data_IF_183621595367
#
_entry.id   IF_183621595367
#
_cell.length_a   1.000
_cell.length_b   1.000
_cell.length_c   1.000
_cell.angle_alpha   90.00
_cell.angle_beta   90.00
_cell.angle_gamma   90.00
#
_symmetry.space_group_name_H-M   'P 1'
#
loop_
_entity.id
_entity.type
_entity.pdbx_description
1 polymer ?
#
# COMPACT_ATOMS: atom_id res chain seq x y z
N UNK A 1 -13.81 -10.45 -8.71
CA UNK A 1 -14.10 -9.08 -7.62
C UNK A 1 -13.83 -9.74 -6.33
N UNK A 2 -12.98 -8.70 -5.57
CA UNK A 2 -12.51 -9.27 -4.00
C UNK A 2 -13.97 -8.74 -3.10
N UNK A 3 -13.78 -10.01 -1.78
CA UNK A 3 -14.88 -9.36 -1.00
C UNK A 3 -14.32 -10.08 0.26
N UNK A 4 -14.86 -9.15 1.20
CA UNK A 4 -14.65 -9.58 2.76
C UNK A 4 -14.46 -10.73 2.75
N UNK A 5 -15.81 -11.66 2.71
CA UNK A 5 -15.51 -12.99 2.77
C UNK A 5 -14.85 -14.01 2.23
N UNK A 6 -14.42 -13.69 1.31
CA UNK A 6 -12.73 -14.47 0.52
C UNK A 6 -11.83 -14.49 1.16
N UNK A 7 -11.30 -13.20 1.99
CA UNK A 7 -10.17 -13.16 2.91
C UNK A 7 -9.92 -14.08 4.12
N UNK A 8 -9.08 -14.87 4.40
CA UNK A 8 -8.99 -16.03 5.51
C UNK A 8 -8.06 -14.97 6.62
N UNK A 9 -8.25 -15.54 7.88
CA UNK A 9 -7.06 -14.98 8.70
C UNK A 9 -6.04 -15.24 8.40
N UNK A 10 -4.69 -14.00 8.47
CA UNK A 10 -3.53 -13.96 8.19
C UNK A 10 -3.23 -13.61 6.10
N UNK A 11 -4.43 -13.08 5.94
CA UNK A 11 -4.36 -12.97 4.38
C UNK A 11 -3.13 -11.53 3.81
N UNK A 12 -2.66 -11.82 3.30
CA UNK A 12 -2.26 -10.41 3.01
C UNK A 12 -2.26 -10.15 1.33
N UNK A 13 -3.16 -9.08 0.95
CA UNK A 13 -3.19 -8.02 -0.20
C UNK A 13 -2.03 -7.09 -0.75
N UNK A 14 -1.59 -7.48 -1.61
CA UNK A 14 -0.65 -6.40 -2.30
C UNK A 14 -1.52 -5.59 -3.52
N UNK A 15 -1.89 -4.55 -3.07
CA UNK A 15 -2.65 -3.88 -4.71
C UNK A 15 -1.55 -2.52 -5.04
N UNK A 16 -1.51 -2.59 -6.67
CA UNK A 16 -0.40 -1.99 -7.10
C UNK A 16 -1.10 -1.71 -8.36
N UNK A 17 -2.55 -1.72 -8.65
CA UNK A 17 -3.02 -1.29 -9.86
C UNK A 17 -3.42 0.25 -9.66
N UNK A 18 -4.23 0.09 -8.65
CA UNK A 18 -4.25 2.06 -8.77
C UNK A 18 -3.85 2.95 -8.25
N UNK A 19 -3.63 3.47 -9.98
CA UNK A 19 -2.56 4.66 -10.12
C UNK A 19 -3.50 6.08 -10.68
N UNK A 20 -4.81 5.45 -10.91
CA UNK A 20 -5.77 7.30 -11.31
C UNK A 20 -6.54 7.35 -10.62
N UNK A 21 -7.84 8.33 -10.87
CA UNK A 21 -7.99 9.19 -9.54
C UNK A 21 -9.65 8.14 -9.64
N UNK A 22 -9.74 7.46 -10.46
CA UNK A 22 -11.12 6.49 -10.62
C UNK A 22 -10.93 5.18 -10.20
N UNK A 23 -9.78 4.49 -10.26
CA UNK A 23 -9.20 3.04 -9.94
C UNK A 23 -9.43 2.65 -8.64
N UNK A 24 -10.03 1.48 -8.40
CA UNK A 24 -10.22 0.96 -7.04
C UNK A 24 -10.24 -0.28 -7.45
N UNK A 25 -9.65 -1.23 -6.62
CA UNK A 25 -8.85 -2.60 -7.42
C UNK A 25 -9.84 -2.75 -5.82
N UNK A 26 -9.54 -2.82 -4.66
CA UNK A 26 -10.21 -3.22 -3.37
C UNK A 26 -11.33 -2.72 -2.42
N UNK A 27 -12.58 -3.39 -2.27
CA UNK A 27 -13.40 -3.05 -1.73
C UNK A 27 -12.89 -2.59 -0.55
N UNK A 28 -14.01 -1.00 -0.19
CA UNK A 28 -13.30 -0.33 1.03
C UNK A 28 -13.88 -0.82 2.26
N UNK A 29 -14.42 -1.67 2.43
CA UNK A 29 -15.09 -2.47 3.66
C UNK A 29 -13.50 -3.24 3.87
N UNK A 30 -12.92 -3.86 3.04
CA UNK A 30 -11.98 -4.87 2.74
C UNK A 30 -10.69 -4.23 3.72
N UNK A 31 -10.59 -2.46 2.71
CA UNK A 31 -9.66 -1.94 3.60
C UNK A 31 -9.78 -1.38 4.42
N UNK A 32 -10.41 -0.70 5.51
CA UNK A 32 -10.94 -0.29 7.02
C UNK A 32 -11.13 -1.67 7.65
N UNK A 33 -11.24 -2.77 7.43
CA UNK A 33 -11.19 -3.98 8.22
C UNK A 33 -9.58 -4.63 8.13
N UNK A 34 -8.19 -3.85 7.43
CA UNK A 34 -6.94 -4.35 7.33
C UNK A 34 -6.24 -3.38 8.83
N UNK A 35 -5.00 -4.13 8.22
CA UNK A 35 -4.01 -2.99 9.10
C UNK A 35 -3.62 -2.56 7.23
N UNK A 36 -3.50 -1.46 7.35
CA UNK A 36 -3.52 -0.59 5.98
C UNK A 36 -2.09 -0.14 5.96
N UNK A 37 -1.47 -0.27 5.12
CA UNK A 37 -0.03 -0.14 4.70
C UNK A 37 0.04 0.29 3.27
N UNK A 38 0.77 1.90 3.43
CA UNK A 38 0.53 2.36 1.98
C UNK A 38 2.18 2.78 1.79
N UNK A 39 2.54 2.59 0.45
CA UNK A 39 3.48 3.37 0.96
C UNK A 39 3.97 4.65 0.30
N UNK A 40 3.67 6.22 0.16
CA UNK A 40 2.91 7.33 0.76
C UNK A 40 1.65 7.49 1.07
N UNK A 41 1.55 7.92 1.65
CA UNK A 41 0.05 8.56 2.70
C UNK A 41 -0.26 9.46 1.28
N UNK A 42 0.07 10.43 1.26
CA UNK A 42 0.10 11.52 0.68
C UNK A 42 -0.47 11.37 -0.75
N UNK A 43 0.33 10.35 -1.82
CA UNK A 43 -0.15 10.22 -2.57
C UNK A 43 -1.02 9.01 -2.61
N UNK A 44 -1.32 7.98 -1.48
CA UNK A 44 -2.45 7.12 -2.01
C UNK A 44 -4.11 7.34 -1.52
N UNK A 45 -3.51 8.90 -1.11
CA UNK A 45 -4.76 9.62 -0.26
C UNK A 45 -5.73 10.05 -1.63
N UNK A 46 -4.49 10.24 -2.95
CA UNK A 46 -5.05 10.96 -4.17
C UNK A 46 -5.15 9.88 -5.41
N UNK A 47 -4.43 8.71 -5.58
CA UNK A 47 -4.21 8.16 -6.74
C UNK A 47 -4.69 6.68 -6.18
N UNK A 48 -4.28 6.60 -5.21
CA UNK A 48 -4.24 5.24 -4.73
C UNK A 48 -5.83 4.15 -4.10
N UNK A 49 -5.44 3.16 -3.40
CA UNK A 49 -6.30 2.62 -3.42
C UNK A 49 -7.42 3.09 -2.21
N UNK A 50 -6.58 4.30 -0.93
CA UNK A 50 -6.93 4.93 0.27
C UNK A 50 -7.93 6.11 -0.19
N UNK A 51 -7.68 6.98 -1.39
CA UNK A 51 -8.09 7.80 -1.88
C UNK A 51 -9.89 7.51 -2.21
N UNK A 52 -10.37 6.25 -2.68
CA UNK A 52 -11.79 5.71 -2.68
C UNK A 52 -12.24 5.35 -1.07
N UNK A 53 -11.36 5.01 -0.21
CA UNK A 53 -11.67 4.88 1.15
C UNK A 53 -12.67 6.44 1.25
N UNK A 54 -11.46 7.22 1.49
CA UNK A 54 -11.44 8.55 1.98
C UNK A 54 -12.62 9.54 2.03
N UNK A 55 -12.99 9.10 -0.05
CA UNK A 55 -14.00 9.66 -0.38
C UNK A 55 -15.33 9.35 0.15
N UNK A 56 -15.44 7.61 0.06
CA UNK A 56 -16.61 7.26 1.20
C UNK A 56 -16.57 8.02 2.51
N UNK A 57 -16.10 8.45 2.91
CA UNK A 57 -16.05 8.73 4.36
C UNK A 57 -15.55 7.42 5.21
N UNK A 58 -15.36 6.32 4.89
CA UNK A 58 -14.88 4.82 5.88
C UNK A 58 -13.77 5.04 6.32
N UNK A 59 -12.94 5.74 6.08
CA UNK A 59 -11.16 5.79 6.17
C UNK A 59 -11.30 7.30 6.25
N UNK A 60 -10.22 7.23 7.62
CA UNK A 60 -9.05 9.03 7.49
C UNK A 60 -8.20 8.75 7.50
N UNK A 61 -6.69 9.69 7.34
CA UNK A 61 -5.29 9.40 6.99
C UNK A 61 -4.89 9.18 8.27
N UNK A 62 -5.94 8.78 9.92
CA UNK A 62 -4.82 8.52 10.93
C UNK A 62 -5.68 6.78 10.71
N UNK A 63 -6.55 6.28 9.80
CA UNK A 63 -6.12 4.97 9.77
C UNK A 63 -5.54 4.24 9.12
N UNK A 64 -4.45 4.91 8.45
CA UNK A 64 -3.37 4.81 7.53
C UNK A 64 -2.40 4.04 9.35
N UNK A 65 -1.86 2.84 9.39
CA UNK A 65 -1.54 1.99 9.69
C UNK A 65 0.05 2.52 9.98
N UNK A 66 0.58 2.22 8.40
CA UNK A 66 2.30 2.76 8.59
C UNK A 66 2.38 2.86 7.05
N UNK A 67 3.69 3.91 6.91
CA UNK A 67 3.93 3.56 5.48
C UNK A 67 4.95 2.78 5.08
N UNK A 68 5.07 2.02 4.21
CA UNK A 68 6.10 0.71 3.78
C UNK A 68 7.57 1.21 4.42
N UNK A 69 8.17 2.00 4.34
CA UNK A 69 8.85 2.71 4.85
C UNK A 69 9.36 2.51 6.03
N UNK A 70 8.37 2.92 6.86
CA UNK A 70 8.51 2.67 8.21
C UNK A 70 8.33 0.97 8.90
N UNK A 71 7.61 0.58 8.02
CA UNK A 71 7.59 -1.32 8.45
C UNK A 71 9.32 -1.71 7.88
N UNK A 72 9.35 -1.17 6.44
CA UNK A 72 10.77 -2.09 6.35
C UNK A 72 11.76 -1.62 7.09
N UNK A 73 11.90 0.01 7.81
CA UNK A 73 13.14 0.39 8.61
C UNK A 73 12.41 -0.01 9.99
N UNK A 74 11.70 -0.94 10.64
CA UNK A 74 11.61 -1.41 11.79
C UNK A 74 10.83 -0.10 12.96
N UNK A 75 10.44 0.98 12.03
CA UNK A 75 9.65 1.90 13.32
C UNK A 75 8.54 1.41 13.59
N UNK A 76 8.15 0.79 12.98
CA UNK A 76 6.60 0.30 13.20
C UNK A 76 6.74 -1.48 12.91
N UNK A 77 5.81 -2.70 13.44
CA UNK A 77 6.00 -3.52 13.15
C UNK A 77 5.22 -3.97 12.07
N UNK A 78 5.42 -5.08 11.32
CA UNK A 78 4.63 -5.54 10.28
C UNK A 78 3.46 -6.31 10.65
N UNK A 79 3.83 -7.45 10.40
CA UNK A 79 2.73 -8.66 10.89
C UNK A 79 2.94 -9.11 12.63
N UNK A 80 1.79 -9.15 13.08
CA UNK A 80 2.13 -9.63 14.50
C UNK A 80 0.90 -10.57 15.22
N UNK A 81 0.35 -10.81 14.29
CA UNK A 81 -0.90 -12.14 14.38
C UNK A 81 -1.35 -12.72 13.11
N UNK A 82 -2.70 -12.62 13.21
CA UNK A 82 -3.67 -13.16 11.97
C UNK A 82 -4.12 -12.03 11.17
N UNK A 83 -3.84 -10.71 11.18
CA UNK A 83 -4.33 -9.31 10.89
C UNK A 83 -4.65 -9.70 9.16
N UNK A 84 -6.02 -9.64 8.91
CA UNK A 84 -5.65 -8.49 7.20
C UNK A 84 -4.89 -7.47 7.07
N UNK A 85 -3.67 -7.99 6.11
CA UNK A 85 -2.88 -6.56 5.68
C UNK A 85 -3.60 -6.19 4.42
N UNK A 86 -3.50 -5.14 3.93
CA UNK A 86 -3.23 -3.99 2.78
C UNK A 86 -2.57 -3.78 2.56
N UNK A 87 -1.53 -4.34 1.62
CA UNK A 87 -0.28 -2.86 1.25
C UNK A 87 -0.59 -2.46 -0.40
N UNK A 88 -0.64 -0.70 -0.36
CA UNK A 88 -1.68 -0.15 -1.41
C UNK A 88 -0.25 0.61 -2.13
N UNK A 89 0.32 0.33 -3.24
CA UNK A 89 1.25 0.85 -3.63
C UNK A 89 1.27 1.52 -4.63
N UNK A 90 1.31 2.99 -5.09
CA UNK A 90 1.23 3.70 -6.21
C UNK A 90 2.54 4.27 -6.68
N UNK A 91 3.84 3.65 -6.69
CA UNK A 91 4.96 4.35 -7.00
C UNK A 91 5.80 4.99 -6.14
N UNK A 92 7.09 5.15 -5.78
CA UNK A 92 7.81 6.75 -5.62
C UNK A 92 9.16 6.44 -6.37
N UNK A 93 9.34 7.58 -6.83
CA UNK A 93 10.23 8.02 -7.15
C UNK A 93 11.77 7.84 -6.66
N UNK A 94 11.63 7.63 -5.85
CA UNK A 94 12.90 7.28 -5.11
C UNK A 94 13.02 5.69 -5.02
N UNK A 95 11.97 5.36 -5.10
CA UNK A 95 12.04 3.45 -5.89
C UNK A 95 12.76 3.68 -7.04
N UNK A 96 12.60 4.21 -8.18
CA UNK A 96 12.95 4.38 -9.65
C UNK A 96 14.56 5.09 -9.63
N UNK A 97 14.60 5.63 -8.76
CA UNK A 97 15.81 6.58 -8.40
C UNK A 97 16.79 5.12 -7.95
N UNK A 98 16.23 4.56 -6.79
CA UNK A 98 17.54 3.73 -6.67
C UNK A 98 17.73 2.55 -7.32
N UNK A 99 16.75 1.84 -8.20
CA UNK A 99 17.04 0.37 -8.76
C UNK A 99 17.83 1.13 -10.16
N UNK A 100 17.60 2.53 -10.79
CA UNK A 100 18.54 2.67 -12.01
C UNK A 100 19.74 3.48 -11.64
N UNK A 101 20.50 3.47 -9.95
CA UNK A 101 21.33 3.76 -9.89
C UNK A 101 21.93 2.01 -9.69
N UNK A 102 21.43 1.33 -9.05
CA UNK A 102 21.61 -0.41 -9.01
C UNK A 102 21.88 -0.90 -10.89
N UNK A 103 21.40 -0.32 -11.55
CA UNK A 103 20.93 -0.89 -12.79
C UNK A 103 22.60 -0.20 -13.31
N UNK A 104 22.72 1.30 -13.51
CA UNK A 104 23.88 1.91 -13.67
C UNK A 104 25.11 1.61 -13.26
N UNK A 105 24.92 1.01 -11.92
CA UNK A 105 26.76 0.10 -11.48
C UNK A 105 26.63 -0.91 -12.11
N UNK A 106 25.73 -1.88 -12.64
CA UNK A 106 26.02 -2.75 -12.92
C UNK A 106 26.87 -2.45 -14.47
N UNK A 107 26.29 -1.79 -15.45
CA UNK A 107 26.68 -1.49 -16.52
C UNK A 107 28.25 -0.71 -16.49
N UNK A 108 28.31 0.23 -15.79
CA UNK A 108 29.93 0.68 -15.77
C UNK A 108 30.81 -0.11 -15.44
N UNK A 109 30.63 -1.06 -14.89
CA UNK A 109 31.09 -2.14 -14.25
C UNK A 109 31.64 -3.31 -15.24
N UNK A 110 30.83 -3.53 -16.61
CA UNK A 110 31.17 -4.35 -17.40
C UNK A 110 32.12 -3.86 -18.17
#
# INVERSE_FOLDING_TARGET
>A
FLFRGLTQPGTTIIASGSDQPTKQEIPNDVLKASKYISDLTKQTSKVGELRGALQAGVMTEDDVYAELGEVVNGSKPGREGDELIVVDLTGTGAQDAAIGQVAWEKLRAL
#
